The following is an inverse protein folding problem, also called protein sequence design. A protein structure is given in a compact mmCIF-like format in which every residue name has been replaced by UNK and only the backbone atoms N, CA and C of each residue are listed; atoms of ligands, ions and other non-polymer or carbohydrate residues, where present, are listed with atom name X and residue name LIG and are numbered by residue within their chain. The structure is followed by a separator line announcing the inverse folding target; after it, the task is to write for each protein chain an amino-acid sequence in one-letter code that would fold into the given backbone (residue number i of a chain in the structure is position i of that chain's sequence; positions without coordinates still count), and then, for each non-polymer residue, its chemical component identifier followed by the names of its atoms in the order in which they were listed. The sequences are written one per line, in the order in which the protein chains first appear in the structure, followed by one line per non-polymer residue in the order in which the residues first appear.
data_IF_510450057277
#
_entry.id   IF_510450057277
#
_cell.length_a   1.000
_cell.length_b   1.000
_cell.length_c   1.000
_cell.angle_alpha   90.00
_cell.angle_beta   90.00
_cell.angle_gamma   90.00
#
_symmetry.space_group_name_H-M   'P 1'
#
loop_
_entity.id
_entity.type
_entity.pdbx_description
1 polymer ?
#
# COMPACT_ATOMS: atom_id res chain seq x y z
N UNK A 1 8.25 -13.90 26.00
CA UNK A 1 7.62 -13.77 24.62
C UNK A 1 8.58 -12.52 24.06
N UNK A 2 9.65 -13.09 22.95
CA UNK A 2 10.58 -12.26 23.07
C UNK A 2 10.46 -10.84 20.93
N UNK A 3 10.55 -10.15 21.98
CA UNK A 3 10.17 -8.95 20.82
C UNK A 3 11.29 -8.66 19.37
N UNK A 4 10.99 -8.99 18.41
CA UNK A 4 11.95 -9.10 17.33
C UNK A 4 13.14 -7.89 17.10
N UNK A 5 14.11 -7.92 16.93
CA UNK A 5 15.00 -6.85 17.30
C UNK A 5 14.74 -5.85 15.90
N UNK A 6 14.68 -6.02 15.12
CA UNK A 6 14.41 -6.10 13.37
C UNK A 6 13.18 -6.66 12.84
N UNK A 7 12.46 -5.23 11.58
CA UNK A 7 11.26 -5.81 10.97
C UNK A 7 11.97 -6.70 9.99
N UNK A 8 11.14 -7.26 9.39
CA UNK A 8 11.22 -8.31 8.36
C UNK A 8 11.85 -7.84 6.98
N UNK A 9 13.03 -8.31 6.56
CA UNK A 9 13.68 -7.31 5.06
C UNK A 9 12.56 -7.20 3.99
N UNK A 10 12.22 -6.38 3.07
CA UNK A 10 11.64 -6.42 2.20
C UNK A 10 12.15 -7.23 1.30
N UNK A 11 11.31 -7.95 0.54
CA UNK A 11 11.70 -9.20 -0.31
C UNK A 11 11.15 -8.28 -1.68
N UNK A 12 12.67 -7.40 -2.67
CA UNK A 12 12.37 -7.43 -3.86
C UNK A 12 12.09 -7.95 -4.93
N UNK A 13 11.64 -9.30 -4.93
CA UNK A 13 11.94 -9.74 -5.68
C UNK A 13 10.36 -10.15 -6.26
N UNK A 14 9.79 -9.49 -5.33
CA UNK A 14 7.80 -9.95 -5.51
C UNK A 14 7.74 -8.73 -6.34
N UNK A 15 7.05 -9.25 -7.45
CA UNK A 15 6.54 -8.24 -8.36
C UNK A 15 4.90 -7.59 -8.01
N UNK A 16 4.66 -6.56 -7.23
CA UNK A 16 3.59 -6.06 -6.68
C UNK A 16 2.42 -6.18 -7.98
N UNK A 17 0.75 -6.78 -7.51
CA UNK A 17 -0.18 -6.50 -8.34
C UNK A 17 -1.05 -5.60 -8.04
N UNK A 18 -2.14 -5.29 -8.71
CA UNK A 18 -3.08 -4.43 -7.76
C UNK A 18 -4.27 -5.28 -7.36
N UNK A 19 -4.66 -5.43 -6.49
CA UNK A 19 -6.10 -6.41 -6.32
C UNK A 19 -7.61 -5.42 -6.35
N UNK A 20 -8.66 -5.82 -6.69
CA UNK A 20 -9.39 -5.29 -7.30
C UNK A 20 -10.12 -4.39 -6.16
N UNK A 21 -10.71 -3.66 -6.12
CA UNK A 21 -11.06 -2.33 -5.58
C UNK A 21 -10.51 -1.51 -5.08
N UNK A 22 -9.15 -1.69 -5.42
CA UNK A 22 -8.31 -0.57 -5.44
C UNK A 22 -8.31 0.65 -6.56
N UNK A 23 -7.95 2.07 -5.93
CA UNK A 23 -8.35 3.03 -7.57
C UNK A 23 -7.73 3.94 -6.98
N UNK A 24 -6.22 4.48 -7.87
CA UNK A 24 -5.37 5.67 -7.99
C UNK A 24 -5.82 6.96 -8.96
N UNK A 25 -5.89 7.94 -7.65
CA UNK A 25 -6.33 8.87 -8.31
C UNK A 25 -5.73 10.32 -7.53
N UNK A 26 -5.71 11.46 -8.41
CA UNK A 26 -5.16 13.02 -7.27
C UNK A 26 -6.11 13.32 -6.45
N UNK A 27 -5.86 13.40 -5.49
CA UNK A 27 -6.91 14.63 -4.57
C UNK A 27 -6.82 15.63 -4.70
N UNK A 28 -7.59 17.25 -5.21
CA UNK A 28 -7.10 18.20 -5.42
C UNK A 28 -7.40 18.49 -4.01
N UNK A 29 -8.12 18.38 -2.81
CA UNK A 29 -8.18 19.03 -2.01
C UNK A 29 -6.92 18.56 -1.01
N UNK A 30 -5.81 17.59 -0.92
CA UNK A 30 -4.90 17.23 -0.76
C UNK A 30 -3.59 17.30 -1.40
N UNK A 31 -3.90 18.08 -2.80
CA UNK A 31 -2.83 18.15 -3.69
C UNK A 31 -2.12 17.18 -4.15
N UNK A 32 -2.68 15.94 -4.22
CA UNK A 32 -1.96 14.82 -3.40
C UNK A 32 -2.52 13.42 -4.66
N UNK A 33 -1.10 12.39 -4.63
CA UNK A 33 -1.76 11.03 -5.53
C UNK A 33 -2.79 10.12 -4.10
N UNK A 34 -3.09 9.56 -4.32
CA UNK A 34 -3.83 8.55 -3.77
C UNK A 34 -4.46 7.62 -3.55
N UNK A 35 -4.32 6.50 -3.16
CA UNK A 35 -4.76 4.60 -3.61
C UNK A 35 -5.83 4.61 -2.97
N UNK A 36 -7.17 4.65 -2.90
CA UNK A 36 -8.31 4.25 -2.19
C UNK A 36 -8.80 3.03 -2.37
N UNK A 37 -8.94 2.69 -1.33
CA UNK A 37 -9.77 0.98 -1.24
C UNK A 37 -10.83 1.30 -1.35
N UNK A 38 -12.05 1.34 -2.07
CA UNK A 38 -13.36 1.24 -2.28
C UNK A 38 -13.69 -0.15 -1.82
N UNK A 39 -14.55 0.05 -1.03
CA UNK A 39 -15.65 -1.45 -0.12
C UNK A 39 -16.67 -0.75 -0.83
N UNK A 40 -17.35 -1.92 -1.67
CA UNK A 40 -18.55 -1.81 -1.95
C UNK A 40 -19.94 -1.93 -0.06
#
# INVERSE_FOLDING_TARGET
MSIPASLPELDQSIVPAWRHGYRFQFEPAQNAYVLLYLKA
#
